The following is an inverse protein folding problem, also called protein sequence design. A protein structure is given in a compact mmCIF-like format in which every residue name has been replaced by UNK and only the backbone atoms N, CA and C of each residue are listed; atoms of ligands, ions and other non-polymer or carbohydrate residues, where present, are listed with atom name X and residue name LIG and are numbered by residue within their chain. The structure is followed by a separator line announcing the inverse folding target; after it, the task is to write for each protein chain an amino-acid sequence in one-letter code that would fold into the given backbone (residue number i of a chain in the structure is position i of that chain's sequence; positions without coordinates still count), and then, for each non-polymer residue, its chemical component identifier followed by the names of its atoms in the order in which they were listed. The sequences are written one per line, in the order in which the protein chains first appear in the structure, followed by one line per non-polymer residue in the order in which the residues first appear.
data_IF_953230432576
#
_entry.id   IF_953230432576
#
_cell.length_a   1.000
_cell.length_b   1.000
_cell.length_c   1.000
_cell.angle_alpha   90.00
_cell.angle_beta   90.00
_cell.angle_gamma   90.00
#
_symmetry.space_group_name_H-M   'P 1'
#
loop_
_entity.id
_entity.type
_entity.pdbx_description
1 polymer ?
#
# COMPACT_ATOMS: atom_id res chain seq x y z
N UNK A 1 5.80 5.06 -26.89
CA UNK A 1 4.44 5.68 -26.78
C UNK A 1 3.90 4.53 -25.30
N UNK A 2 4.51 4.09 -24.44
CA UNK A 2 4.12 3.48 -23.41
C UNK A 2 4.77 3.49 -22.17
N UNK A 3 4.93 5.11 -21.65
CA UNK A 3 5.03 5.02 -20.04
C UNK A 3 4.61 5.82 -19.64
N UNK A 4 3.71 6.68 -20.34
CA UNK A 4 2.65 7.79 -19.28
C UNK A 4 1.54 6.65 -18.48
N UNK A 5 0.87 5.65 -19.45
CA UNK A 5 -0.30 5.14 -18.58
C UNK A 5 0.56 4.12 -17.75
N UNK A 6 1.77 3.84 -17.76
CA UNK A 6 2.26 2.61 -17.10
C UNK A 6 2.67 2.89 -15.68
N UNK A 7 3.02 4.34 -16.06
CA UNK A 7 3.78 5.44 -14.78
C UNK A 7 2.53 5.95 -13.53
N UNK A 8 1.50 6.38 -14.50
CA UNK A 8 0.04 6.39 -14.01
C UNK A 8 -0.12 5.34 -13.02
N UNK A 9 -0.33 4.50 -13.70
CA UNK A 9 -0.65 3.04 -12.91
C UNK A 9 0.14 2.82 -11.82
N UNK A 10 1.43 2.98 -11.60
CA UNK A 10 2.31 2.85 -10.69
C UNK A 10 2.00 3.65 -9.63
N UNK A 11 1.55 4.76 -10.01
CA UNK A 11 1.55 5.48 -9.18
C UNK A 11 -0.05 5.80 -8.54
N UNK A 12 -0.91 5.43 -9.01
CA UNK A 12 -2.49 4.60 -8.42
C UNK A 12 -2.06 3.66 -7.33
N UNK A 13 -1.56 2.83 -7.92
CA UNK A 13 -0.68 1.78 -7.34
C UNK A 13 -0.11 2.06 -5.60
N UNK A 14 1.03 2.88 -6.30
CA UNK A 14 1.41 3.46 -4.69
C UNK A 14 0.70 4.03 -3.76
N UNK A 15 -0.60 5.21 -4.38
CA UNK A 15 -1.73 5.59 -3.76
C UNK A 15 -2.30 4.81 -3.02
N UNK A 16 -3.03 3.63 -3.55
CA UNK A 16 -3.83 2.76 -2.43
C UNK A 16 -2.90 2.02 -1.55
N UNK A 17 -1.68 1.71 -1.69
CA UNK A 17 -0.97 1.27 -0.67
C UNK A 17 -0.85 1.72 0.52
N UNK A 18 -0.78 3.59 0.50
CA UNK A 18 -0.07 4.44 1.27
C UNK A 18 -1.54 4.47 2.27
N UNK A 19 -3.04 4.53 1.07
CA UNK A 19 -3.84 4.69 2.34
C UNK A 19 -4.02 3.50 2.86
N UNK A 20 -3.71 1.96 2.55
CA UNK A 20 -4.20 1.09 3.22
C UNK A 20 -3.11 1.26 4.79
N UNK A 21 -2.17 1.46 4.23
CA UNK A 21 -0.93 1.76 5.56
C UNK A 21 -1.61 2.49 6.57
N UNK A 22 -1.40 3.75 5.96
CA UNK A 22 -2.13 5.01 6.92
C UNK A 22 -3.39 4.36 7.79
N UNK A 23 -4.63 3.64 6.92
CA UNK A 23 -5.70 3.46 7.36
C UNK A 23 -5.58 2.13 9.03
N UNK A 24 -4.52 1.55 8.66
CA UNK A 24 -4.12 0.64 9.82
C UNK A 24 -3.24 1.24 10.89
N UNK A 25 -2.45 2.67 10.70
CA UNK A 25 -2.07 3.02 11.47
C UNK A 25 -3.05 3.75 12.62
N UNK A 26 -4.31 4.45 11.78
CA UNK A 26 -5.54 5.34 12.23
C UNK A 26 -5.93 4.31 13.25
N UNK A 27 -6.60 3.14 12.72
CA UNK A 27 -7.11 1.78 13.75
C UNK A 27 -6.52 1.38 14.67
N UNK A 28 -5.50 1.27 14.59
CA UNK A 28 -4.65 0.91 15.42
C UNK A 28 -4.31 2.04 16.87
N UNK A 29 -4.20 3.46 16.79
CA UNK A 29 -4.26 4.46 16.98
C UNK A 29 -5.44 4.86 17.72
N UNK A 30 -7.03 4.39 17.09
CA UNK A 30 -7.80 4.21 17.85
C UNK A 30 -8.65 3.10 18.45
N UNK A 31 -7.47 2.26 19.33
CA UNK A 31 -7.66 1.03 19.58
C UNK A 31 -8.70 0.09 19.32
N UNK A 32 -9.34 0.02 17.90
CA UNK A 32 -10.25 -0.82 17.63
C UNK A 32 -9.98 -2.39 17.12
N UNK A 33 -9.84 -2.92 18.22
CA UNK A 33 -9.22 -4.29 17.68
C UNK A 33 -9.87 -5.13 16.06
N UNK A 34 -11.60 -4.56 16.54
CA UNK A 34 -12.33 -5.68 15.17
C UNK A 34 -11.71 -4.83 13.98
N UNK A 35 -11.26 -3.62 14.01
CA UNK A 35 -10.69 -3.38 12.54
C UNK A 35 -9.21 -3.07 12.27
N UNK A 36 -8.62 -3.04 13.54
CA UNK A 36 -6.95 -3.48 13.37
C UNK A 36 -6.31 -4.72 12.94
N UNK A 37 -7.23 -5.66 13.38
CA UNK A 37 -6.59 -7.07 12.98
C UNK A 37 -6.95 -6.81 11.50
N UNK A 38 -8.18 -6.98 10.74
CA UNK A 38 -7.95 -7.16 9.51
C UNK A 38 -7.15 -5.95 7.80
N UNK A 39 -7.12 -5.13 8.88
CA UNK A 39 -5.96 -4.00 8.15
C UNK A 39 -4.73 -4.31 8.38
N UNK A 40 -4.13 -5.06 9.62
CA UNK A 40 -2.87 -5.31 9.49
C UNK A 40 -2.51 -6.58 8.35
N UNK A 41 -3.61 -7.56 8.22
CA UNK A 41 -4.07 -8.32 7.83
C UNK A 41 -3.64 -7.83 5.91
N UNK A 42 -4.53 -7.47 5.98
CA UNK A 42 -4.96 -6.65 4.63
C UNK A 42 -3.22 -5.80 3.89
N UNK A 43 -3.06 -4.67 5.42
CA UNK A 43 -1.40 -4.82 5.28
C UNK A 43 0.22 -5.91 4.45
N UNK A 44 -0.12 -6.76 5.41
CA UNK A 44 1.05 -7.65 5.17
C UNK A 44 0.08 -8.51 3.76
N UNK A 45 -0.74 -8.68 3.28
CA UNK A 45 -1.65 -9.66 1.95
C UNK A 45 -0.91 -8.76 0.69
N UNK A 46 -1.11 -7.37 0.90
CA UNK A 46 -0.75 -6.38 -0.21
C UNK A 46 0.21 -6.15 -1.20
N UNK A 47 1.34 -6.19 -0.80
CA UNK A 47 2.74 -6.71 -1.66
C UNK A 47 2.34 -8.18 -2.45
N UNK A 48 1.97 -9.20 -1.95
CA UNK A 48 1.75 -9.90 -2.41
C UNK A 48 0.57 -10.30 -3.57
N UNK A 49 -0.16 -9.50 -3.55
CA UNK A 49 -1.72 -9.37 -4.04
C UNK A 49 -0.76 -8.26 -5.46
N UNK A 50 -0.46 -7.05 -5.23
CA UNK A 50 0.43 -5.94 -5.97
C UNK A 50 1.66 -6.62 -7.27
N UNK A 51 2.49 -7.56 -6.39
CA UNK A 51 2.81 -8.16 -7.17
C UNK A 51 2.87 -9.21 -8.46
N UNK A 52 1.63 -9.77 -7.18
CA UNK A 52 0.70 -11.31 -8.95
C UNK A 52 -0.03 -10.34 -9.86
N UNK A 53 -0.10 -9.14 -9.56
CA UNK A 53 -1.09 -8.21 -10.51
C UNK A 53 -0.44 -7.35 -11.47
N UNK A 54 0.63 -6.99 -10.78
CA UNK A 54 1.16 -6.08 -11.30
C UNK A 54 2.63 -6.17 -11.40
N UNK A 55 3.03 -7.19 -12.08
CA UNK A 55 4.88 -7.45 -12.46
C UNK A 55 5.55 -6.71 -12.86
N UNK A 56 5.53 -5.27 -13.55
CA UNK A 56 5.65 -4.02 -13.90
C UNK A 56 6.52 -3.53 -12.40
N UNK A 57 5.87 -3.82 -11.15
CA UNK A 57 5.70 -3.25 -9.73
C UNK A 57 7.74 -3.79 -9.34
N UNK A 58 8.58 -2.75 -9.33
CA UNK A 58 10.13 -3.09 -8.98
C UNK A 58 9.83 -3.57 -7.39
N UNK A 59 11.06 -4.12 -6.89
CA UNK A 59 11.00 -4.26 -5.59
C UNK A 59 11.14 -3.35 -4.80
N UNK A 60 11.56 -2.09 -5.13
CA UNK A 60 11.91 -1.08 -4.39
C UNK A 60 10.41 -0.40 -4.42
N UNK A 61 10.01 -0.10 -5.35
CA UNK A 61 8.39 0.03 -5.62
C UNK A 61 7.62 -0.47 -4.06
N UNK A 62 7.82 -1.66 -4.54
CA UNK A 62 6.99 -2.47 -3.16
C UNK A 62 7.51 -2.64 -1.54
N UNK A 63 8.65 -2.28 -1.51
CA UNK A 63 9.54 -1.37 -0.56
C UNK A 63 8.91 -0.11 0.21
N UNK A 64 9.16 0.53 -0.69
CA UNK A 64 8.67 1.98 -0.24
C UNK A 64 7.02 2.26 0.28
N UNK A 65 6.57 1.18 -0.28
CA UNK A 65 4.89 1.09 -0.15
C UNK A 65 4.81 0.40 1.39
N UNK A 66 5.75 -0.14 2.19
CA UNK A 66 5.72 -0.44 3.03
C UNK A 66 6.42 0.13 4.28
N UNK A 67 7.04 1.38 3.88
CA UNK A 67 8.05 1.98 4.41
C UNK A 67 6.98 3.43 5.07
N UNK A 68 8.17 4.11 6.22
CA UNK A 68 7.32 5.33 7.13
C UNK A 68 6.18 6.23 6.50
N UNK A 69 4.93 5.86 6.95
CA UNK A 69 3.77 6.82 7.08
C UNK A 69 3.37 7.77 8.39
N UNK A 70 4.89 8.26 8.10
CA UNK A 70 4.47 9.52 8.70
C UNK A 70 3.87 10.57 7.95
N UNK A 71 2.73 10.43 8.42
CA UNK A 71 1.29 11.05 7.83
C UNK A 71 1.65 12.96 6.96
N UNK A 72 1.74 12.39 6.18
CA UNK A 72 1.28 13.37 4.83
C UNK A 72 1.13 12.64 3.46
N UNK A 73 -0.50 12.60 3.88
CA UNK A 73 -1.14 12.60 2.70
C UNK A 73 -1.40 14.01 2.30
#
# INVERSE_FOLDING_TARGET
MTDFEEQERQGEISALARMVHYAGGVAGELDTPQVTSPMKASQAALPSVLKGKFPMLSRAHLHGLVGDTHGHC
#
